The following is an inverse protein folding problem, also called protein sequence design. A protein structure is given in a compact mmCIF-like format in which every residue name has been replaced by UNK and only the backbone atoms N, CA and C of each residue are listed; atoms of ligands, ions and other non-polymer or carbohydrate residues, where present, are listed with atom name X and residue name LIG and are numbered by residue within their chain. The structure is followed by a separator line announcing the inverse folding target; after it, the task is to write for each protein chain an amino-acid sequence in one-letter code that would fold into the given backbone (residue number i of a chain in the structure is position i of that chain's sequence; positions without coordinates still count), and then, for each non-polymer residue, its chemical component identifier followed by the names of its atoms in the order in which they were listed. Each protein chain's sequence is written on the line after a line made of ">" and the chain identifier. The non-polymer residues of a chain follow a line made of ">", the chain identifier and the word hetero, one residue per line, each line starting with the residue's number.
data_IF_653210568765
#
_entry.id   IF_653210568765
#
_cell.length_a   1.000
_cell.length_b   1.000
_cell.length_c   1.000
_cell.angle_alpha   90.00
_cell.angle_beta   90.00
_cell.angle_gamma   90.00
#
_symmetry.space_group_name_H-M   'P 1'
#
loop_
_entity.id
_entity.type
_entity.pdbx_description
1 polymer ?
#
# COMPACT_ATOMS: atom_id res chain seq x y z
N UNK A 1 9.12 20.05 38.98
CA UNK A 1 8.78 18.89 39.00
C UNK A 1 8.93 18.34 37.23
N UNK A 2 9.99 17.58 36.97
CA UNK A 2 9.75 17.18 35.60
C UNK A 2 8.67 15.92 35.44
N UNK A 3 7.89 16.71 34.64
CA UNK A 3 7.20 14.84 33.92
C UNK A 3 7.92 13.92 33.83
N UNK A 4 7.75 12.82 34.31
CA UNK A 4 8.15 12.06 33.67
C UNK A 4 7.08 11.53 32.65
N UNK A 5 7.23 11.66 31.40
CA UNK A 5 6.46 11.44 30.32
C UNK A 5 6.93 9.54 29.79
N UNK A 6 5.99 8.76 29.93
CA UNK A 6 6.14 7.12 29.94
C UNK A 6 6.67 7.03 28.45
N UNK A 7 7.63 6.40 27.97
CA UNK A 7 7.89 6.01 26.76
C UNK A 7 6.61 5.05 25.89
N UNK A 8 6.15 5.65 25.20
CA UNK A 8 4.98 5.72 24.51
C UNK A 8 5.47 4.49 23.20
N UNK A 9 4.85 3.18 23.45
CA UNK A 9 5.43 2.11 22.95
C UNK A 9 4.49 1.31 22.44
N UNK A 10 4.51 1.13 20.85
CA UNK A 10 3.78 0.13 20.59
C UNK A 10 2.88 0.95 19.44
N UNK A 11 1.64 1.15 19.40
CA UNK A 11 1.04 1.52 18.40
C UNK A 11 0.25 3.55 18.44
N UNK A 12 1.20 3.36 19.86
CA UNK A 12 0.63 4.66 20.40
C UNK A 12 2.20 6.02 20.53
N UNK A 13 3.45 4.77 20.00
CA UNK A 13 4.33 5.34 19.70
C UNK A 13 4.43 6.75 18.50
N UNK A 14 4.19 8.09 18.78
CA UNK A 14 4.76 8.86 17.48
C UNK A 14 5.34 8.70 16.61
N UNK A 15 5.15 7.53 15.70
CA UNK A 15 6.25 8.16 14.91
C UNK A 15 6.77 9.47 13.71
N UNK A 16 8.20 10.14 14.47
CA UNK A 16 8.75 11.58 13.84
C UNK A 16 8.43 11.05 12.92
N UNK A 17 8.07 12.46 12.16
CA UNK A 17 7.95 12.48 10.90
C UNK A 17 9.49 12.33 9.99
N UNK A 18 9.56 11.64 9.31
CA UNK A 18 11.18 12.09 8.52
C UNK A 18 10.69 11.75 7.31
N UNK A 19 11.71 12.48 6.27
CA UNK A 19 11.40 12.49 4.58
C UNK A 19 10.88 11.89 3.92
N UNK A 20 11.76 10.52 4.23
CA UNK A 20 11.90 9.17 3.91
C UNK A 20 10.58 8.70 3.20
N UNK A 21 9.41 8.72 4.15
CA UNK A 21 8.28 8.75 4.39
C UNK A 21 7.56 9.42 3.37
N UNK A 22 7.95 10.36 2.49
CA UNK A 22 7.01 10.90 1.53
C UNK A 22 7.46 10.16 0.28
N UNK A 23 8.98 9.83 0.38
CA UNK A 23 9.47 8.92 -0.88
C UNK A 23 8.63 7.33 -1.01
N UNK A 24 8.90 6.49 0.58
CA UNK A 24 7.83 5.64 0.58
C UNK A 24 6.37 5.51 0.52
N UNK A 25 6.03 6.43 0.17
CA UNK A 25 4.37 7.29 0.20
C UNK A 25 3.98 7.13 -1.35
N UNK A 26 5.00 8.05 -2.26
CA UNK A 26 5.21 8.00 -3.60
C UNK A 26 5.56 6.96 -4.21
N UNK A 27 6.55 6.02 -3.62
CA UNK A 27 6.13 4.76 -4.59
C UNK A 27 5.41 4.08 -4.48
N UNK A 28 4.79 4.09 -3.00
CA UNK A 28 3.83 2.67 -2.54
C UNK A 28 2.48 3.27 -3.46
N UNK A 29 1.92 4.53 -3.98
CA UNK A 29 0.72 4.58 -4.50
C UNK A 29 1.22 4.77 -6.39
N UNK A 30 2.47 4.94 -6.54
CA UNK A 30 2.63 4.48 -7.73
C UNK A 30 3.06 3.01 -8.06
N UNK A 31 3.33 2.09 -7.26
CA UNK A 31 2.95 0.73 -6.81
C UNK A 31 1.50 0.36 -7.67
N UNK A 32 0.87 0.78 -6.16
CA UNK A 32 -1.05 0.48 -5.90
C UNK A 32 -1.27 0.82 -7.64
N UNK A 33 -1.68 2.43 -8.48
CA UNK A 33 -1.35 2.54 -9.46
C UNK A 33 -1.23 1.14 -10.53
N UNK A 34 -0.03 1.09 -10.58
CA UNK A 34 0.44 0.00 -11.39
C UNK A 34 -0.47 -1.37 -11.34
N UNK A 35 -0.56 -1.77 -10.21
CA UNK A 35 -1.58 -3.01 -9.74
C UNK A 35 -2.86 -2.71 -10.47
N UNK A 36 -3.52 -1.69 -10.14
CA UNK A 36 -5.30 -1.35 -10.49
C UNK A 36 -5.30 -1.60 -12.61
N UNK A 37 -3.75 -1.03 -12.75
CA UNK A 37 -4.08 -1.26 -14.22
C UNK A 37 -3.57 -1.94 -14.68
N UNK A 38 -3.20 -3.16 -14.36
CA UNK A 38 -2.61 -4.27 -14.52
C UNK A 38 -3.93 -5.26 -14.35
N UNK A 39 -4.76 -5.07 -13.12
CA UNK A 39 -6.28 -5.80 -13.11
C UNK A 39 -6.90 -5.25 -13.83
N UNK A 40 -6.89 -4.43 -14.31
CA UNK A 40 -8.13 -3.52 -15.68
C UNK A 40 -7.77 -3.53 -17.30
N UNK A 41 -6.78 -3.84 -17.22
CA UNK A 41 -6.20 -4.24 -19.07
C UNK A 41 -5.84 -5.38 -19.44
N UNK A 42 -4.94 -5.92 -17.98
CA UNK A 42 -4.71 -7.44 -18.62
C UNK A 42 -5.11 -8.50 -17.82
N UNK A 43 -6.82 -7.89 -16.62
CA UNK A 43 -7.59 -8.92 -15.94
C UNK A 43 -6.66 -9.74 -15.01
N UNK A 44 -5.41 -9.49 -14.84
CA UNK A 44 -4.49 -10.10 -13.58
C UNK A 44 -5.29 -10.18 -12.38
N UNK A 45 -5.36 -11.61 -11.56
CA UNK A 45 -6.01 -11.27 -10.03
C UNK A 45 -5.05 -10.92 -9.11
N UNK A 46 -5.30 -11.14 -8.10
CA UNK A 46 -4.87 -10.99 -6.96
C UNK A 46 -3.63 -11.52 -6.89
N UNK A 47 -3.60 -12.15 -6.76
CA UNK A 47 -2.21 -13.20 -7.01
C UNK A 47 -1.08 -13.04 -7.63
N UNK A 48 -1.68 -12.75 -8.91
CA UNK A 48 -0.71 -12.51 -10.24
C UNK A 48 -0.02 -11.44 -9.89
N UNK A 49 -1.01 -10.19 -9.22
CA UNK A 49 -0.75 -8.55 -9.03
C UNK A 49 0.74 -9.05 -7.86
N UNK A 50 0.59 -9.08 -7.10
CA UNK A 50 1.23 -9.82 -5.61
C UNK A 50 2.73 -10.14 -6.19
N UNK A 51 2.48 -11.61 -7.15
CA UNK A 51 3.93 -12.21 -7.61
C UNK A 51 4.90 -10.98 -8.81
N UNK A 52 4.06 -10.56 -9.16
CA UNK A 52 4.21 -9.52 -10.32
C UNK A 52 5.21 -8.33 -9.52
N UNK A 53 4.22 -7.50 -8.36
CA UNK A 53 5.12 -6.59 -7.82
C UNK A 53 6.56 -7.09 -7.35
N UNK A 54 6.33 -8.16 -6.43
CA UNK A 54 7.31 -8.71 -6.16
C UNK A 54 8.80 -9.05 -6.72
N UNK A 55 8.84 -9.41 -8.30
CA UNK A 55 9.27 -9.46 -9.44
C UNK A 55 9.61 -8.01 -9.72
N UNK A 56 8.95 -7.44 -10.47
CA UNK A 56 9.36 -6.02 -10.95
C UNK A 56 9.78 -4.94 -9.99
N UNK A 57 9.75 -5.03 -9.06
CA UNK A 57 9.90 -3.83 -7.58
C UNK A 57 10.67 -4.26 -6.63
N UNK A 58 11.16 -5.79 -6.79
CA UNK A 58 11.51 -6.25 -5.46
C UNK A 58 11.14 -6.15 -4.15
N UNK A 59 9.93 -6.09 -4.53
CA UNK A 59 9.21 -5.89 -2.67
C UNK A 59 9.13 -7.05 -1.78
N UNK A 60 8.95 -7.07 -0.82
CA UNK A 60 8.47 -8.42 0.25
C UNK A 60 7.53 -8.42 -0.31
N UNK A 61 7.35 -9.65 0.02
CA UNK A 61 5.79 -10.75 -0.29
C UNK A 61 4.63 -9.70 0.50
N UNK A 62 5.06 -9.33 1.89
CA UNK A 62 3.76 -8.78 2.72
C UNK A 62 3.17 -7.55 1.92
N UNK A 63 4.17 -6.58 1.96
CA UNK A 63 3.62 -5.47 1.16
C UNK A 63 3.08 -5.64 -0.02
N UNK A 64 3.99 -6.61 -0.86
CA UNK A 64 3.60 -6.60 -2.39
C UNK A 64 1.47 -7.29 -2.37
N UNK A 65 1.10 -8.61 -1.34
CA UNK A 65 -0.03 -8.60 -0.85
C UNK A 65 -0.76 -7.71 -0.32
N UNK A 66 -0.58 -6.74 0.53
CA UNK A 66 -0.91 -5.68 1.17
C UNK A 66 -1.63 -4.29 -0.02
N UNK A 67 -0.25 -4.18 -0.98
CA UNK A 67 -0.56 -3.22 -2.20
C UNK A 67 -1.81 -4.07 -3.22
N UNK A 68 -1.78 -5.41 -3.28
CA UNK A 68 -2.44 -5.91 -4.45
C UNK A 68 -4.30 -6.27 -3.38
N UNK A 69 -3.90 -6.22 -2.36
CA UNK A 69 -5.69 -6.27 -1.61
C UNK A 69 -5.94 -4.87 -1.64
N UNK A 70 -5.01 -3.68 -1.68
CA UNK A 70 -5.81 -2.37 -1.45
C UNK A 70 -6.31 -2.10 -3.45
N UNK A 71 -5.31 -2.55 -3.91
CA UNK A 71 -5.47 -2.35 -5.28
C UNK A 71 -6.94 -3.45 -5.83
N UNK A 72 -7.23 -3.81 -5.35
CA UNK A 72 -8.47 -4.91 -5.50
C UNK A 72 -9.47 -3.96 -5.01
N UNK A 73 -9.39 -4.02 -3.85
CA UNK A 73 -10.69 -2.75 -3.26
C UNK A 73 -10.92 -1.96 -3.67
N UNK A 74 -9.96 -0.63 -4.40
CA UNK A 74 -10.16 0.28 -5.14
C UNK A 74 -10.70 0.21 -5.91
N UNK A 75 -10.48 -0.90 -6.79
CA UNK A 75 -10.91 -1.15 -8.46
C UNK A 75 -12.30 -1.53 -7.68
N UNK A 76 -12.73 -2.20 -7.07
CA UNK A 76 -14.17 -2.69 -6.82
C UNK A 76 -15.15 -1.29 -6.60
N UNK A 77 -13.98 -0.63 -5.78
CA UNK A 77 -15.08 0.86 -5.61
C UNK A 77 -15.48 1.58 -6.79
N UNK A 78 -14.29 1.88 -7.78
CA UNK A 78 -14.51 2.34 -8.79
C UNK A 78 -15.54 1.66 -9.65
N UNK A 79 -15.53 0.63 -9.46
CA UNK A 79 -16.52 -0.08 -10.58
C UNK A 79 -17.76 -0.07 -10.00
N UNK A 80 -17.91 0.44 -8.43
CA UNK A 80 -19.62 0.33 -8.18
C UNK A 80 -19.79 1.68 -8.28
N UNK A 81 -19.21 2.82 -8.00
CA UNK A 81 -19.11 3.93 -8.09
C UNK A 81 -19.54 4.42 -10.04
N UNK A 82 -19.15 3.44 -10.74
CA UNK A 82 -19.69 3.18 -11.73
C UNK A 82 -20.60 3.66 -12.18
N UNK A 83 -21.59 2.66 -11.37
CA UNK A 83 -22.93 2.01 -11.97
C UNK A 83 -23.42 2.84 -11.52
N UNK A 84 -23.57 3.94 -10.50
CA UNK A 84 -24.48 4.85 -9.52
C UNK A 84 -24.16 5.92 -10.69
#
# INVERSE_FOLDING_TARGET
>A
MAKSHGSLTGIEAKIEYHPAFEELGALYESWKRSAINWMQTEKLSESEVEKRLMKKFNIKWAYADSIATEARTCLNQLKTAKKT
#
